data_IF_057702803346
#
_entry.id   IF_057702803346
#
_cell.length_a   1.000
_cell.length_b   1.000
_cell.length_c   1.000
_cell.angle_alpha   90.00
_cell.angle_beta   90.00
_cell.angle_gamma   90.00
#
_symmetry.space_group_name_H-M   'P 1'
#
loop_
_entity.id
_entity.type
_entity.pdbx_description
1 polymer ?
#
# COMPACT_ATOMS: atom_id res chain seq x y z
N UNK A 1 56.27 24.91 -1.50
CA UNK A 1 54.92 24.21 -1.36
C UNK A 1 53.76 23.95 -3.18
N UNK A 2 53.82 24.69 -4.12
CA UNK A 2 53.62 25.03 -5.07
C UNK A 2 53.11 23.48 -5.61
N UNK A 3 53.98 22.69 -6.40
CA UNK A 3 54.09 21.45 -6.65
C UNK A 3 53.01 20.57 -6.06
N UNK A 4 53.44 20.86 -4.53
CA UNK A 4 52.63 19.67 -3.62
C UNK A 4 50.62 19.93 -4.09
N UNK A 5 50.29 21.03 -3.82
CA UNK A 5 49.41 21.74 -3.95
C UNK A 5 49.03 21.35 -5.50
N UNK A 6 49.89 21.48 -6.38
CA UNK A 6 49.23 21.16 -7.94
C UNK A 6 49.06 19.56 -7.82
N UNK A 7 49.38 18.69 -7.56
CA UNK A 7 48.68 17.24 -7.54
C UNK A 7 47.74 17.17 -7.00
N UNK A 8 47.33 17.86 -5.25
CA UNK A 8 46.28 17.08 -4.86
C UNK A 8 44.99 18.10 -5.73
N UNK A 9 45.35 19.16 -6.16
CA UNK A 9 44.26 19.70 -7.04
C UNK A 9 43.91 18.79 -7.82
N UNK A 10 44.99 17.97 -9.23
CA UNK A 10 44.79 17.42 -10.17
C UNK A 10 43.87 16.17 -9.43
N UNK A 11 44.37 15.55 -8.66
CA UNK A 11 43.57 14.24 -7.52
C UNK A 11 42.68 14.93 -7.57
N UNK A 12 42.33 15.72 -6.75
CA UNK A 12 40.48 16.52 -6.34
C UNK A 12 39.75 16.73 -7.73
N UNK A 13 40.20 16.70 -8.62
CA UNK A 13 39.47 17.39 -9.99
C UNK A 13 38.45 16.04 -10.15
N UNK A 14 38.66 14.96 -10.08
CA UNK A 14 37.67 14.12 -10.58
C UNK A 14 36.85 13.70 -9.38
N UNK A 15 36.71 13.88 -8.14
CA UNK A 15 35.96 13.95 -7.13
C UNK A 15 35.29 15.22 -7.38
N UNK A 16 35.68 15.78 -7.96
CA UNK A 16 34.46 17.48 -8.23
C UNK A 16 33.72 17.21 -9.15
N UNK A 17 34.02 16.18 -10.35
CA UNK A 17 33.58 16.29 -11.42
C UNK A 17 31.78 15.23 -10.85
N UNK A 18 31.72 14.96 -9.56
CA UNK A 18 30.81 13.99 -8.79
C UNK A 18 29.59 14.70 -8.42
N UNK A 19 29.87 16.25 -8.24
CA UNK A 19 29.02 16.94 -7.93
C UNK A 19 28.07 17.64 -9.04
N UNK A 20 28.25 17.09 -10.76
CA UNK A 20 27.54 17.70 -11.05
C UNK A 20 26.58 16.49 -11.38
N UNK A 21 26.61 14.88 -11.20
CA UNK A 21 26.09 14.27 -11.47
C UNK A 21 24.47 14.30 -9.81
N UNK A 22 24.62 14.96 -9.50
CA UNK A 22 23.70 15.88 -7.95
C UNK A 22 23.05 16.18 -9.00
N UNK A 23 22.50 16.87 -9.78
CA UNK A 23 21.84 17.66 -10.53
C UNK A 23 20.48 16.79 -11.34
N UNK A 24 21.37 15.66 -11.67
CA UNK A 24 20.97 14.44 -12.45
C UNK A 24 19.85 13.40 -11.30
N UNK A 25 20.47 13.57 -10.25
CA UNK A 25 19.82 12.62 -8.98
C UNK A 25 18.66 12.99 -8.48
N UNK A 26 18.43 14.76 -8.39
CA UNK A 26 17.40 15.33 -8.14
C UNK A 26 15.84 14.64 -8.35
N UNK A 27 16.07 15.00 -9.77
CA UNK A 27 15.25 14.33 -10.22
C UNK A 27 14.52 13.19 -10.03
N UNK A 28 15.06 12.28 -10.09
CA UNK A 28 15.11 10.63 -9.98
C UNK A 28 14.80 10.02 -8.97
N UNK A 29 15.71 10.42 -7.81
CA UNK A 29 15.49 10.73 -5.87
C UNK A 29 15.83 11.58 -5.26
N UNK A 30 14.57 12.00 -4.50
CA UNK A 30 14.99 12.88 -3.59
C UNK A 30 15.42 12.39 -2.29
N UNK A 31 15.55 11.78 -1.80
CA UNK A 31 15.62 10.39 -0.90
C UNK A 31 17.21 10.46 -0.93
N UNK A 32 18.09 9.99 -2.34
CA UNK A 32 19.16 9.82 -2.31
C UNK A 32 20.16 11.25 -2.30
N UNK A 33 18.96 11.82 -3.00
CA UNK A 33 19.60 12.98 -2.84
C UNK A 33 19.52 13.72 -1.53
N UNK A 34 19.30 13.28 -0.68
CA UNK A 34 19.29 13.91 0.47
C UNK A 34 19.97 13.21 1.49
N UNK A 35 20.71 11.77 0.72
CA UNK A 35 21.53 10.99 2.01
C UNK A 35 23.01 11.42 1.58
N UNK A 36 23.19 11.74 0.05
CA UNK A 36 24.78 12.35 -0.57
C UNK A 36 24.51 13.57 0.37
N UNK A 37 23.32 14.65 0.40
CA UNK A 37 23.78 16.43 0.83
C UNK A 37 23.91 16.01 2.52
N UNK A 38 23.32 15.48 3.36
CA UNK A 38 23.78 14.58 4.74
C UNK A 38 25.12 14.13 5.13
N UNK A 39 25.69 13.44 4.23
CA UNK A 39 26.84 13.12 4.27
C UNK A 39 27.75 14.02 3.96
N UNK A 40 28.08 14.53 2.69
CA UNK A 40 28.74 15.62 2.28
C UNK A 40 28.79 17.13 3.67
N UNK A 41 27.84 17.24 3.72
CA UNK A 41 27.55 18.58 5.34
C UNK A 41 28.14 17.95 6.38
N UNK A 42 27.44 16.50 6.85
CA UNK A 42 28.33 15.66 8.22
C UNK A 42 29.98 15.78 8.08
N UNK A 43 30.54 15.40 6.65
CA UNK A 43 31.90 15.07 6.44
C UNK A 43 33.11 16.23 7.06
N UNK A 44 31.99 17.37 6.18
CA UNK A 44 32.47 18.69 5.76
C UNK A 44 32.42 19.80 7.06
N UNK A 45 31.11 19.78 8.14
CA UNK A 45 31.23 19.99 9.54
C UNK A 45 32.12 19.86 10.52
N UNK A 46 32.40 18.00 10.23
CA UNK A 46 32.69 17.46 12.05
C UNK A 46 33.74 17.08 11.72
N UNK A 47 33.97 15.89 11.10
CA UNK A 47 35.44 15.12 10.87
C UNK A 47 34.90 13.91 9.77
N UNK A 48 35.64 13.27 9.14
CA UNK A 48 35.64 12.21 7.96
C UNK A 48 34.57 11.06 8.74
N UNK A 49 35.46 10.57 10.18
CA UNK A 49 35.09 10.09 10.88
C UNK A 49 33.65 9.33 11.22
N UNK A 50 33.44 10.83 12.22
CA UNK A 50 32.01 11.17 12.85
C UNK A 50 30.96 11.26 11.22
N UNK A 51 31.30 11.92 10.83
CA UNK A 51 30.20 12.16 9.20
C UNK A 51 30.18 10.77 8.81
N UNK A 52 30.97 9.93 8.42
CA UNK A 52 30.23 8.87 7.32
C UNK A 52 29.70 7.58 8.78
N UNK A 53 29.51 7.77 10.09
CA UNK A 53 28.54 7.20 10.74
C UNK A 53 27.61 8.17 10.78
N UNK A 54 27.05 9.36 10.96
CA UNK A 54 26.13 10.22 11.20
C UNK A 54 25.40 9.97 9.22
N UNK A 55 25.95 9.71 8.40
CA UNK A 55 25.33 9.35 7.29
C UNK A 55 24.51 8.04 7.06
N UNK A 56 25.69 7.18 7.63
CA UNK A 56 24.92 5.89 7.68
C UNK A 56 23.73 5.49 8.42
N UNK A 57 23.73 5.86 9.59
CA UNK A 57 22.41 6.11 10.40
C UNK A 57 21.31 6.84 9.33
N UNK A 58 21.72 8.13 8.86
CA UNK A 58 20.43 8.49 8.14
C UNK A 58 19.86 7.77 6.96
N UNK A 59 21.13 6.58 6.22
CA UNK A 59 21.17 6.28 4.89
C UNK A 59 19.75 5.12 5.56
N UNK A 60 19.93 4.43 6.58
CA UNK A 60 19.26 3.23 7.40
C UNK A 60 17.92 3.71 7.66
N UNK A 61 17.98 4.99 8.36
CA UNK A 61 16.38 5.72 8.93
C UNK A 61 15.73 5.78 7.97
N UNK A 62 16.02 6.60 6.22
CA UNK A 62 15.80 6.74 5.43
C UNK A 62 15.19 5.82 4.86
N UNK A 63 15.77 4.43 4.72
CA UNK A 63 15.40 3.59 4.11
C UNK A 63 14.40 2.68 4.86
N UNK A 64 14.34 2.80 5.94
CA UNK A 64 13.20 2.01 6.64
C UNK A 64 11.82 2.66 6.40
N UNK A 65 12.17 4.23 6.40
CA UNK A 65 10.53 5.15 6.46
C UNK A 65 10.40 4.61 5.00
N UNK A 66 11.26 4.75 3.86
CA UNK A 66 10.74 4.20 2.60
C UNK A 66 10.09 3.44 2.68
N UNK A 67 9.99 2.78 3.46
CA UNK A 67 9.65 0.95 3.26
C UNK A 67 8.42 0.76 3.80
N UNK A 68 8.07 2.05 5.12
CA UNK A 68 6.53 1.73 6.17
C UNK A 68 5.42 2.16 4.85
N UNK A 69 5.42 3.20 3.97
CA UNK A 69 4.61 3.81 3.21
C UNK A 69 5.07 3.23 1.85
N UNK A 70 4.15 1.49 1.58
CA UNK A 70 4.05 0.87 0.34
C UNK A 70 3.14 1.61 -0.46
N UNK A 71 2.69 1.42 -1.98
CA UNK A 71 1.68 1.55 -2.36
C UNK A 71 0.58 0.74 -2.75
N UNK A 72 -0.74 0.65 -2.59
CA UNK A 72 -1.90 -0.21 -2.77
C UNK A 72 -2.57 -0.07 -3.97
N UNK A 73 -3.30 -0.88 -4.84
CA UNK A 73 -4.21 -0.53 -5.67
C UNK A 73 -5.01 -1.30 -5.92
N UNK A 74 -6.02 -0.80 -6.59
CA UNK A 74 -7.40 -1.57 -6.88
C UNK A 74 -7.00 -2.21 -8.09
N UNK A 75 -7.19 -3.66 -8.16
CA UNK A 75 -7.36 -4.18 -9.75
C UNK A 75 -8.45 -4.54 -10.74
N UNK A 76 -8.49 -4.33 -11.62
CA UNK A 76 -9.78 -4.64 -12.44
C UNK A 76 -9.10 -5.27 -14.11
N UNK A 77 -10.28 -5.74 -14.02
CA UNK A 77 -9.80 -6.97 -15.48
C UNK A 77 -9.31 -6.16 -17.04
N UNK A 78 -8.12 -6.22 -17.52
CA UNK A 78 -8.51 -5.23 -18.92
C UNK A 78 -9.28 -5.57 -19.85
N UNK A 79 -9.90 -5.02 -20.24
CA UNK A 79 -11.03 -5.44 -21.82
C UNK A 79 -9.88 -6.19 -22.79
N UNK A 80 -10.82 -7.33 -23.18
CA UNK A 80 -10.15 -7.97 -23.94
C UNK A 80 -9.08 -9.09 -23.58
N UNK A 81 -8.65 -9.04 -22.69
CA UNK A 81 -7.36 -9.95 -22.21
C UNK A 81 -7.77 -10.44 -20.43
N UNK A 82 -6.74 -11.68 -20.56
CA UNK A 82 -7.21 -12.19 -18.94
C UNK A 82 -5.86 -11.49 -17.86
N UNK A 83 -6.16 -10.20 -17.51
CA UNK A 83 -5.11 -9.35 -17.43
C UNK A 83 -5.70 -8.44 -16.18
N UNK A 84 -5.17 -8.81 -14.70
CA UNK A 84 -6.04 -7.47 -13.96
C UNK A 84 -4.45 -6.60 -13.34
N UNK A 85 -4.75 -5.22 -13.71
CA UNK A 85 -3.88 -3.84 -13.88
C UNK A 85 -5.07 -2.81 -12.97
N UNK A 86 -4.06 -2.07 -12.69
CA UNK A 86 -4.72 -1.01 -11.32
C UNK A 86 -5.58 0.13 -12.57
N UNK A 87 -6.76 -0.21 -11.91
CA UNK A 87 -7.79 0.96 -12.49
C UNK A 87 -7.45 2.43 -12.91
N UNK A 88 -6.64 2.91 -12.14
CA UNK A 88 -6.29 4.47 -11.93
C UNK A 88 -4.92 4.46 -13.22
N UNK A 89 -4.60 3.80 -14.18
CA UNK A 89 -3.08 3.72 -14.84
C UNK A 89 -3.99 3.52 -15.95
N UNK A 90 -4.91 2.29 -16.03
CA UNK A 90 -5.38 2.43 -17.64
C UNK A 90 -6.73 2.45 -17.62
N UNK A 91 -7.32 3.02 -18.66
CA UNK A 91 -8.72 3.31 -18.89
C UNK A 91 -9.34 2.30 -19.73
N UNK A 92 -8.86 1.52 -20.38
CA UNK A 92 -9.99 0.06 -20.56
C UNK A 92 -10.03 -1.10 -19.47
N UNK A 93 -11.07 -0.94 -18.18
CA UNK A 93 -10.89 -1.95 -17.20
C UNK A 93 -12.61 -2.04 -17.42
N UNK A 94 -12.99 -3.54 -16.96
CA UNK A 94 -14.22 -4.08 -16.85
C UNK A 94 -14.33 -4.28 -15.21
N UNK A 95 -15.29 -3.80 -14.55
CA UNK A 95 -15.17 -4.29 -13.22
C UNK A 95 -15.98 -5.03 -13.20
N UNK A 96 -16.33 -6.49 -12.15
CA UNK A 96 -16.80 -7.32 -11.72
C UNK A 96 -17.69 -7.01 -10.77
N UNK A 97 -19.12 -7.01 -10.97
CA UNK A 97 -19.94 -6.45 -9.82
C UNK A 97 -19.88 -7.61 -8.41
N UNK A 98 -20.09 -6.75 -7.75
CA UNK A 98 -19.64 -7.74 -6.52
C UNK A 98 -17.84 -8.28 -6.32
N UNK A 99 -16.95 -8.21 -6.83
CA UNK A 99 -15.86 -8.69 -6.88
C UNK A 99 -14.89 -7.69 -6.71
N UNK A 100 -14.05 -7.59 -5.43
CA UNK A 100 -13.36 -6.55 -5.51
C UNK A 100 -11.71 -7.38 -5.28
N UNK A 101 -10.93 -7.06 -5.78
CA UNK A 101 -9.63 -7.27 -5.82
C UNK A 101 -8.27 -6.12 -5.09
N UNK A 102 -8.05 -6.67 -3.97
CA UNK A 102 -6.83 -5.84 -3.62
C UNK A 102 -5.39 -6.06 -3.47
N UNK A 103 -4.36 -5.36 -4.20
CA UNK A 103 -3.11 -5.62 -4.20
C UNK A 103 -2.28 -4.95 -3.45
N UNK A 104 -1.83 -5.29 -2.66
CA UNK A 104 -0.66 -4.82 -2.23
C UNK A 104 0.52 -5.08 -2.25
N UNK A 105 1.82 -3.87 -2.90
CA UNK A 105 2.81 -3.97 -3.06
C UNK A 105 4.00 -3.83 -1.99
N UNK A 106 4.24 -4.97 -1.14
CA UNK A 106 5.40 -4.43 0.19
C UNK A 106 5.22 -6.01 0.98
N UNK A 107 6.55 -6.02 1.67
CA UNK A 107 6.30 -7.24 2.52
C UNK A 107 5.07 -6.54 3.45
N UNK A 108 4.83 -7.74 4.21
CA UNK A 108 3.88 -7.44 5.57
C UNK A 108 4.62 -7.52 6.98
N UNK A 109 4.91 -6.92 7.27
CA UNK A 109 6.49 -6.55 8.62
C UNK A 109 5.47 -5.75 9.89
N UNK A 110 6.10 -5.65 11.06
CA UNK A 110 5.22 -5.04 12.28
C UNK A 110 5.43 -3.32 11.93
N UNK A 111 6.37 -3.16 11.13
CA UNK A 111 6.15 -1.75 11.02
C UNK A 111 5.71 -0.84 10.11
N UNK A 112 4.85 -2.16 9.06
CA UNK A 112 3.40 -1.42 8.28
C UNK A 112 2.13 -2.09 8.15
N UNK A 113 1.88 -2.68 9.40
CA UNK A 113 1.07 -3.74 9.51
C UNK A 113 -0.51 -3.05 10.08
N UNK A 114 -0.23 -2.01 10.11
CA UNK A 114 -1.26 -0.83 10.68
C UNK A 114 -1.87 -0.02 9.61
N UNK A 115 -0.58 0.29 8.92
CA UNK A 115 -0.98 1.01 7.37
C UNK A 115 -1.82 0.14 6.67
N UNK A 116 -1.45 -1.49 6.48
CA UNK A 116 -1.90 -2.26 5.41
C UNK A 116 -3.56 -2.02 5.93
N UNK A 117 -3.90 -2.38 7.64
CA UNK A 117 -5.13 -1.97 7.63
C UNK A 117 -6.10 -1.40 7.32
N UNK A 118 -5.33 0.12 7.49
CA UNK A 118 -5.96 1.47 7.37
C UNK A 118 -6.12 1.35 5.68
N UNK A 119 -5.50 0.59 5.05
CA UNK A 119 -5.53 0.68 3.16
C UNK A 119 -6.56 -0.13 2.96
N UNK A 120 -6.61 -1.29 3.98
CA UNK A 120 -7.88 -2.28 3.32
C UNK A 120 -9.23 -1.59 4.19
N UNK A 121 -9.26 -0.74 4.82
CA UNK A 121 -10.78 0.18 5.88
C UNK A 121 -10.92 1.23 4.42
N UNK A 122 -9.67 2.36 4.18
CA UNK A 122 -9.92 2.97 3.12
C UNK A 122 -10.46 2.07 1.87
N UNK A 123 -10.04 1.57 1.53
CA UNK A 123 -10.53 0.05 0.20
C UNK A 123 -11.94 0.07 0.37
N UNK A 124 -12.47 -0.29 1.39
CA UNK A 124 -14.00 -0.37 1.75
C UNK A 124 -14.96 0.49 2.01
N UNK A 125 -14.59 1.28 2.31
CA UNK A 125 -15.40 2.40 1.84
C UNK A 125 -15.33 3.01 0.96
N UNK A 126 -14.24 3.11 0.14
CA UNK A 126 -14.03 3.58 -1.50
C UNK A 126 -15.51 2.93 -2.01
N UNK A 127 -15.56 1.69 -1.81
CA UNK A 127 -16.29 0.82 -2.22
C UNK A 127 -17.89 1.13 -2.32
N UNK A 128 -17.80 1.52 -0.58
CA UNK A 128 -19.16 1.72 -0.50
C UNK A 128 -19.98 3.51 -0.57
N UNK A 129 -18.61 4.29 -1.06
CA UNK A 129 -18.98 5.60 -1.21
C UNK A 129 -19.20 5.33 -3.20
N UNK A 130 -19.17 4.68 -3.95
CA UNK A 130 -19.25 4.21 -5.51
C UNK A 130 -20.21 3.88 -5.39
N UNK A 131 -20.89 2.83 -4.64
CA UNK A 131 -22.20 1.98 -4.86
C UNK A 131 -23.58 3.42 -4.58
N UNK A 132 -22.95 3.89 -3.33
CA UNK A 132 -24.16 5.43 -3.38
C UNK A 132 -24.00 5.96 -4.34
N UNK A 133 -23.09 6.50 -5.44
CA UNK A 133 -23.66 7.14 -6.50
C UNK A 133 -24.32 6.52 -7.61
N UNK A 134 -24.55 5.14 -7.61
CA UNK A 134 -25.17 4.32 -8.54
C UNK A 134 -26.90 4.14 -8.04
N UNK A 135 -26.80 5.35 -6.90
CA UNK A 135 -28.70 4.53 -6.32
C UNK A 135 -29.06 6.85 -6.80
N UNK A 136 -27.80 7.37 -6.61
CA UNK A 136 -28.55 8.74 -7.63
C UNK A 136 -28.85 8.62 -8.87
N UNK A 137 -29.06 7.96 -10.00
CA UNK A 137 -29.94 7.50 -10.89
C UNK A 137 -31.53 6.87 -10.64
N UNK A 138 -31.51 6.57 -9.18
CA UNK A 138 -32.97 6.16 -9.34
C UNK A 138 -33.56 7.09 -8.17
N UNK A 139 -32.83 7.92 -7.34
CA UNK A 139 -33.11 9.13 -6.59
C UNK A 139 -33.52 10.42 -7.42
N UNK A 140 -32.76 10.78 -8.53
CA UNK A 140 -33.43 11.80 -9.73
C UNK A 140 -34.62 11.91 -9.72
N UNK A 141 -35.42 10.91 -9.58
CA UNK A 141 -36.96 11.17 -9.97
C UNK A 141 -37.44 11.97 -8.77
N UNK A 142 -37.01 11.50 -7.23
CA UNK A 142 -38.01 11.45 -6.04
C UNK A 142 -37.35 12.70 -4.94
N UNK A 143 -36.04 13.23 -5.31
CA UNK A 143 -35.98 14.47 -4.45
C UNK A 143 -35.77 15.99 -4.89
N UNK A 144 -37.00 16.92 -5.55
CA UNK A 144 -37.11 17.80 -5.75
C UNK A 144 -37.75 18.56 -4.55
N UNK A 145 -36.83 18.34 -3.37
CA UNK A 145 -37.33 18.91 -2.26
C UNK A 145 -36.59 19.26 -1.32
N UNK A 146 -36.23 20.35 -0.96
CA UNK A 146 -35.91 21.36 0.40
C UNK A 146 -34.37 21.09 0.42
N UNK A 147 -33.46 22.27 0.11
CA UNK A 147 -32.54 22.96 0.11
C UNK A 147 -32.82 23.48 1.70
N UNK A 148 -31.93 23.62 3.07
CA UNK A 148 -31.07 24.67 3.32
C UNK A 148 -30.11 24.58 4.22
N UNK A 149 -28.79 25.49 4.43
CA UNK A 149 -27.75 25.43 4.42
C UNK A 149 -26.95 25.80 5.99
N UNK A 150 -25.60 25.84 5.99
CA UNK A 150 -24.55 25.78 6.80
C UNK A 150 -24.53 25.10 8.71
N UNK A 151 -23.11 24.32 9.03
CA UNK A 151 -22.41 25.78 9.39
C UNK A 151 -21.24 24.82 9.15
N UNK A 152 -19.86 26.07 9.22
CA UNK A 152 -18.74 25.83 9.00
C UNK A 152 -17.84 24.70 10.26
N UNK A 153 -16.21 24.42 10.35
CA UNK A 153 -14.96 24.01 10.26
C UNK A 153 -14.95 24.32 11.78
N UNK A 154 -14.13 23.15 12.61
CA UNK A 154 -13.70 23.50 13.59
C UNK A 154 -13.02 22.19 13.68
N UNK A 155 -11.00 22.40 13.40
CA UNK A 155 -9.76 22.16 14.59
C UNK A 155 -9.50 20.05 14.48
N UNK A 156 -8.29 20.39 13.81
CA UNK A 156 -7.67 19.03 13.84
C UNK A 156 -6.73 19.29 15.19
N UNK A 157 -6.54 18.04 15.42
CA UNK A 157 -5.39 17.60 15.72
C UNK A 157 -5.52 16.47 16.94
N UNK A 158 -5.55 15.22 17.11
CA UNK A 158 -5.07 13.61 17.57
C UNK A 158 -5.57 12.57 16.99
N UNK A 159 -5.01 12.43 16.25
CA UNK A 159 -6.03 11.60 14.63
C UNK A 159 -4.51 10.30 14.39
N UNK A 160 -4.76 9.30 15.17
CA UNK A 160 -4.14 7.92 14.40
C UNK A 160 -5.15 6.92 14.98
N UNK A 161 -5.28 7.14 16.52
CA UNK A 161 -6.58 5.84 16.98
C UNK A 161 -8.17 6.27 16.50
N UNK A 162 -8.03 7.67 16.82
CA UNK A 162 -9.59 8.13 16.60
C UNK A 162 -10.01 7.20 15.15
N UNK A 163 -9.58 7.94 14.18
CA UNK A 163 -9.68 7.82 12.74
C UNK A 163 -10.22 6.38 12.32
N UNK A 164 -9.32 5.28 13.19
CA UNK A 164 -9.35 3.83 12.85
C UNK A 164 -10.98 3.45 13.33
N UNK A 165 -10.97 4.17 14.73
CA UNK A 165 -12.57 3.34 15.62
C UNK A 165 -13.85 4.50 14.93
N UNK A 166 -13.41 5.32 14.48
CA UNK A 166 -14.35 6.33 13.31
C UNK A 166 -15.13 5.31 11.97
N UNK A 167 -13.97 5.18 11.65
CA UNK A 167 -13.90 4.22 10.40
C UNK A 167 -14.84 2.43 10.51
N UNK A 168 -14.11 1.99 11.69
CA UNK A 168 -15.04 0.81 12.28
C UNK A 168 -16.56 1.37 12.54
N UNK A 169 -16.67 2.38 13.13
CA UNK A 169 -18.13 2.19 13.75
C UNK A 169 -19.19 2.97 12.40
N UNK A 170 -18.59 3.27 11.27
CA UNK A 170 -19.54 3.77 10.45
C UNK A 170 -19.93 3.18 8.83
N UNK A 171 -19.57 2.23 9.33
CA UNK A 171 -19.18 0.98 7.60
C UNK A 171 -20.95 -0.11 7.82
N UNK A 172 -21.83 -0.06 7.58
CA UNK A 172 -22.77 -0.32 7.43
C UNK A 172 -22.71 -0.61 5.79
N UNK A 173 -21.78 -1.56 5.25
CA UNK A 173 -21.70 -1.89 4.08
C UNK A 173 -23.27 -2.73 3.38
N UNK A 174 -23.11 -2.38 1.96
CA UNK A 174 -24.13 -2.43 0.75
C UNK A 174 -24.32 -3.99 0.22
N UNK A 175 -25.33 -4.83 0.25
CA UNK A 175 -25.75 -5.86 0.26
C UNK A 175 -24.52 -6.47 -1.40
N UNK A 176 -24.41 -5.47 -1.79
CA UNK A 176 -23.75 -5.74 -3.31
C UNK A 176 -21.80 -6.32 -3.13
N UNK A 177 -20.99 -5.90 -1.80
CA UNK A 177 -20.12 -6.90 -1.93
C UNK A 177 -20.42 -8.47 -1.17
N UNK A 178 -19.63 -9.44 -2.21
CA UNK A 178 -19.44 -10.29 -1.69
C UNK A 178 -18.73 -11.22 -1.79
N UNK A 179 -17.41 -10.76 -2.45
CA UNK A 179 -16.01 -11.09 -2.37
C UNK A 179 -15.52 -10.29 -2.53
N UNK A 180 -13.88 -10.22 -1.68
CA UNK A 180 -12.60 -9.74 -1.74
C UNK A 180 -11.38 -10.63 -1.59
N UNK A 181 -10.92 -10.50 -3.06
CA UNK A 181 -9.89 -10.80 -3.27
C UNK A 181 -8.72 -10.36 -2.87
N UNK A 182 -8.00 -10.95 -2.02
CA UNK A 182 -6.30 -10.43 -1.57
C UNK A 182 -5.30 -10.97 -2.94
N UNK A 183 -4.71 -9.56 -3.25
CA UNK A 183 -3.58 -10.27 -4.64
C UNK A 183 -2.59 -10.33 -3.63
N UNK A 184 -1.77 -11.47 -3.08
CA UNK A 184 -0.53 -11.42 -2.33
C UNK A 184 0.59 -11.53 -3.19
N UNK A 185 0.72 -11.43 -4.52
CA UNK A 185 1.93 -11.11 -5.16
C UNK A 185 3.03 -10.54 -4.90
N UNK A 186 2.39 -9.19 -4.32
CA UNK A 186 3.13 -8.14 -3.92
C UNK A 186 4.21 -8.59 -2.61
N UNK A 187 3.32 -9.61 -2.00
CA UNK A 187 3.96 -9.97 -0.68
C UNK A 187 5.20 -10.44 -0.49
N UNK A 188 5.96 -9.96 -0.71
CA UNK A 188 7.65 -11.15 -0.87
C UNK A 188 7.95 -11.39 0.62
N UNK A 189 7.19 -11.12 1.75
CA UNK A 189 7.94 -11.81 2.78
C UNK A 189 6.76 -11.33 3.73
N UNK A 190 6.31 -11.75 4.89
CA UNK A 190 5.52 -11.93 5.85
C UNK A 190 6.45 -12.12 7.36
N UNK A 191 6.10 -11.27 8.49
CA UNK A 191 6.39 -11.68 9.77
C UNK A 191 5.57 -12.05 10.82
N UNK A 192 5.57 -12.41 11.99
CA UNK A 192 4.56 -12.56 13.27
C UNK A 192 3.49 -11.80 13.03
N UNK A 193 3.59 -10.81 13.10
CA UNK A 193 2.41 -9.17 13.34
C UNK A 193 2.00 -9.43 12.19
N UNK A 194 2.37 -9.61 10.84
CA UNK A 194 1.70 -9.36 9.31
C UNK A 194 1.12 -10.63 9.26
N UNK A 195 1.23 -11.69 9.76
CA UNK A 195 0.31 -12.72 9.72
C UNK A 195 -1.03 -12.71 10.33
N UNK A 196 -0.79 -12.32 12.04
CA UNK A 196 -1.59 -12.09 12.46
C UNK A 196 -2.67 -10.52 12.09
N UNK A 197 -1.81 -9.74 11.17
CA UNK A 197 -2.88 -8.47 10.89
C UNK A 197 -3.85 -9.53 9.72
N UNK A 198 -3.33 -9.99 9.05
CA UNK A 198 -4.02 -10.95 7.74
C UNK A 198 -5.12 -12.13 8.17
N UNK A 199 -5.04 -12.56 8.93
CA UNK A 199 -6.08 -13.51 9.99
C UNK A 199 -7.21 -12.74 10.58
N UNK A 200 -6.50 -11.14 11.40
CA UNK A 200 -7.59 -10.44 12.01
C UNK A 200 -8.27 -9.65 10.97
N UNK A 201 -7.83 -9.12 9.69
CA UNK A 201 -8.61 -8.89 8.69
C UNK A 201 -9.28 -9.67 8.13
N UNK A 202 -9.22 -10.73 7.77
CA UNK A 202 -9.69 -12.45 7.20
C UNK A 202 -11.33 -12.65 8.08
N UNK A 203 -11.12 -12.45 9.33
CA UNK A 203 -12.14 -12.49 10.24
C UNK A 203 -12.85 -11.66 10.21
N UNK A 204 -12.61 -10.33 10.59
CA UNK A 204 -13.33 -8.78 10.08
C UNK A 204 -14.03 -8.80 9.30
N UNK A 205 -13.73 -9.31 7.80
CA UNK A 205 -14.12 -9.46 6.69
C UNK A 205 -15.26 -10.04 6.41
N UNK A 206 -15.10 -11.19 7.31
CA UNK A 206 -16.11 -12.59 7.51
C UNK A 206 -16.98 -12.40 7.72
N UNK A 207 -16.97 -11.70 9.66
CA UNK A 207 -18.02 -11.47 10.17
C UNK A 207 -18.88 -10.16 9.27
N UNK A 208 -18.45 -9.17 8.89
CA UNK A 208 -18.92 -8.27 7.81
C UNK A 208 -19.86 -9.27 6.31
N UNK A 209 -20.01 -10.20 6.44
CA UNK A 209 -20.42 -11.71 5.24
C UNK A 209 -19.96 -11.35 4.16
N UNK A 210 -18.57 -10.82 3.75
CA UNK A 210 -17.44 -10.86 2.89
C UNK A 210 -16.76 -12.13 2.73
N UNK A 211 -17.08 -12.83 1.80
CA UNK A 211 -16.09 -13.67 1.06
C UNK A 211 -14.74 -13.55 0.77
N UNK A 212 -13.55 -13.92 1.68
CA UNK A 212 -12.46 -13.46 1.39
C UNK A 212 -11.52 -14.24 0.70
N UNK A 213 -11.09 -14.30 -0.24
CA UNK A 213 -9.94 -15.09 -1.02
C UNK A 213 -8.46 -14.61 -0.93
N UNK A 214 -7.26 -15.32 -1.11
CA UNK A 214 -5.92 -14.94 -1.36
C UNK A 214 -5.30 -15.85 -2.43
N UNK A 215 -4.43 -14.89 -3.23
CA UNK A 215 -4.58 -15.24 -4.46
C UNK A 215 -2.61 -14.94 -4.99
N UNK A 216 -1.65 -15.40 -4.89
CA UNK A 216 -0.51 -15.28 -5.88
C UNK A 216 0.08 -15.59 -4.42
N UNK A 217 0.21 -16.28 -3.53
CA UNK A 217 1.41 -16.02 -2.18
C UNK A 217 1.91 -17.02 -2.57
N UNK A 218 3.50 -16.36 -2.17
CA UNK A 218 4.84 -17.19 -2.52
C UNK A 218 5.34 -18.22 -1.67
N UNK A 219 5.56 -19.12 -1.89
CA UNK A 219 5.86 -20.52 -1.44
C UNK A 219 6.50 -20.26 0.02
N UNK A 220 7.37 -19.41 0.31
CA UNK A 220 8.10 -19.03 1.43
C UNK A 220 7.00 -18.47 2.41
N UNK A 221 6.14 -17.95 2.05
CA UNK A 221 4.54 -17.18 2.71
C UNK A 221 4.00 -18.14 3.05
N UNK A 222 3.69 -18.89 2.48
CA UNK A 222 2.70 -20.22 2.73
C UNK A 222 3.23 -21.24 3.89
N UNK A 223 4.86 -21.15 4.11
CA UNK A 223 5.17 -22.10 4.67
C UNK A 223 5.39 -21.16 6.30
N UNK A 224 5.41 -20.35 6.27
CA UNK A 224 4.60 -19.34 7.50
C UNK A 224 3.34 -19.08 8.07
N UNK A 225 2.78 -19.25 7.07
CA UNK A 225 1.09 -19.74 7.04
C UNK A 225 0.47 -21.09 7.87
N UNK A 226 1.41 -22.03 7.70
CA UNK A 226 1.31 -23.34 8.45
C UNK A 226 2.18 -22.89 9.73
N UNK A 227 2.91 -22.84 9.47
CA UNK A 227 3.99 -22.48 10.88
C UNK A 227 3.40 -21.75 11.89
N UNK A 228 2.60 -20.68 11.39
CA UNK A 228 1.49 -20.02 12.55
C UNK A 228 -0.06 -20.41 12.56
N UNK A 229 -0.15 -22.05 11.99
CA UNK A 229 -1.26 -22.41 12.21
C UNK A 229 -2.72 -21.55 11.64
N UNK A 230 -2.22 -20.89 11.08
CA UNK A 230 -2.78 -19.56 10.20
C UNK A 230 -4.29 -20.97 9.47
N UNK A 231 -4.18 -22.13 8.93
CA UNK A 231 -5.12 -22.81 8.04
C UNK A 231 -5.98 -23.14 9.16
N UNK A 232 -6.03 -22.88 10.10
CA UNK A 232 -7.28 -23.48 11.39
C UNK A 232 -7.86 -22.19 11.09
N UNK A 233 -7.89 -21.09 11.11
CA UNK A 233 -8.90 -19.58 10.83
C UNK A 233 -9.01 -19.64 9.39
N UNK A 234 -8.13 -19.26 8.63
CA UNK A 234 -8.37 -19.22 6.99
C UNK A 234 -8.37 -20.91 6.07
N UNK A 235 -9.16 -21.07 5.87
CA UNK A 235 -9.64 -22.61 5.11
C UNK A 235 -8.48 -22.64 3.75
N UNK A 236 -7.59 -23.76 3.67
CA UNK A 236 -6.66 -23.37 2.43
C UNK A 236 -7.56 -23.61 1.53
N UNK A 237 -8.89 -24.11 0.98
CA UNK A 237 -9.90 -23.47 0.27
C UNK A 237 -9.71 -21.71 -0.59
N UNK A 238 -9.76 -20.84 0.90
CA UNK A 238 -9.52 -19.41 0.72
C UNK A 238 -8.20 -19.19 -0.53
N UNK A 239 -7.41 -20.00 -0.61
CA UNK A 239 -6.33 -19.86 -1.32
C UNK A 239 -6.28 -20.20 -2.66
N UNK A 240 -5.31 -19.37 -3.93
CA UNK A 240 -5.81 -19.44 -5.44
C UNK A 240 -4.43 -19.58 -5.55
N UNK A 241 -3.97 -20.04 -6.71
CA UNK A 241 -2.01 -20.09 -7.35
C UNK A 241 -2.79 -18.45 -7.91
N UNK A 242 -3.15 -18.14 -8.67
CA UNK A 242 -3.90 -16.71 -9.63
C UNK A 242 -4.86 -16.05 -9.51
N UNK A 243 -5.30 -14.79 -9.36
CA UNK A 243 -5.95 -13.88 -9.21
C UNK A 243 -6.92 -14.58 -10.01
N UNK A 244 -6.92 -14.64 -11.70
CA UNK A 244 -7.90 -15.83 -12.15
C UNK A 244 -8.70 -16.74 -11.97
N UNK A 245 -8.29 -17.42 -11.09
CA UNK A 245 -8.95 -18.38 -10.72
C UNK A 245 -9.70 -18.55 -9.26
N UNK A 246 -9.25 -17.10 -8.25
CA UNK A 246 -10.07 -16.66 -7.62
C UNK A 246 -11.14 -16.45 -7.99
N UNK A 247 -11.33 -15.28 -8.89
CA UNK A 247 -12.11 -14.65 -9.81
C UNK A 247 -13.22 -15.59 -9.74
N UNK A 248 -12.86 -16.53 -11.07
CA UNK A 248 -13.38 -17.66 -11.64
C UNK A 248 -14.44 -18.36 -10.35
N UNK A 249 -13.64 -19.00 -9.60
CA UNK A 249 -14.15 -19.74 -8.06
C UNK A 249 -15.73 -18.81 -7.48
N UNK A 250 -14.74 -17.62 -7.67
CA UNK A 250 -16.43 -16.03 -6.75
C UNK A 250 -17.05 -15.57 -8.18
N UNK A 251 -17.04 -16.05 -9.58
CA UNK A 251 -18.11 -15.74 -10.37
C UNK A 251 -18.92 -17.00 -10.26
N UNK A 252 -18.48 -18.68 -10.39
CA UNK A 252 -19.20 -19.56 -10.27
C UNK A 252 -19.84 -19.66 -9.02
N UNK A 253 -20.01 -18.88 -8.05
CA UNK A 253 -20.58 -18.70 -6.41
C UNK A 253 -21.91 -18.15 -6.49
N UNK A 254 -21.69 -16.80 -7.93
CA UNK A 254 -22.65 -16.05 -7.48
C UNK A 254 -24.05 -16.19 -8.77
N UNK A 255 -23.76 -17.63 -9.33
CA UNK A 255 -24.52 -17.56 -10.45
C UNK A 255 -25.25 -18.91 -9.88
N UNK A 256 -24.84 -19.88 -8.67
CA UNK A 256 -25.64 -20.79 -8.22
C UNK A 256 -26.52 -20.20 -6.90
#
# INVERSE_FOLDING_TARGET
MGVLSAIIIVAIKGMLEKFKDLHNLWPVSKIDFSIWLVSFLATFCWDVTEGLAVSIMFAIMTTVFRTQWPKWHLLANLSGINEYRDERRYQNVIRNKGIYIFHFDSPLVFTNVEYFKTCIYKALENLQNECSDHDKDVDVIENMKEKDPNIELAKETSLEDNEVEKLKNNLKLNENLQYFIFDCSGITYVDYMGINAIKEMFIELKTRNIIVYFSGIKDHVRDIFEASNSYKIIPKSSFFPAIQDAVATAKASQHV
#
